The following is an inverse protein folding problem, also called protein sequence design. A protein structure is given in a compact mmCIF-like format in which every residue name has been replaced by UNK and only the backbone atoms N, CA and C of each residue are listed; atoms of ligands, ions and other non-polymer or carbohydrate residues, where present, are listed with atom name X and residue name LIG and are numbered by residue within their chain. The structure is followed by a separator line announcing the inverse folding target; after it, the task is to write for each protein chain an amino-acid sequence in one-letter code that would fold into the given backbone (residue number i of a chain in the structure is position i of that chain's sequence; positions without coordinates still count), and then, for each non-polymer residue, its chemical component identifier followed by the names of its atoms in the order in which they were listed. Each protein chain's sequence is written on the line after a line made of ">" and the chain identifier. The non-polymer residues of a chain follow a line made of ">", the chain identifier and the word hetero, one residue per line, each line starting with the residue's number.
data_IF_689814596984
#
_entry.id   IF_689814596984
#
_cell.length_a   1.000
_cell.length_b   1.000
_cell.length_c   1.000
_cell.angle_alpha   90.00
_cell.angle_beta   90.00
_cell.angle_gamma   90.00
#
_symmetry.space_group_name_H-M   'P 1'
#
loop_
_entity.id
_entity.type
_entity.pdbx_description
1 polymer ?
#
# COMPACT_ATOMS: atom_id res chain seq x y z
N UNK A 1 51.56 68.59 35.50
CA UNK A 1 50.23 68.41 34.58
C UNK A 1 50.36 68.11 33.88
N UNK A 2 49.86 67.00 33.16
CA UNK A 2 49.26 65.39 33.96
C UNK A 2 49.85 64.55 33.20
N UNK A 3 50.57 63.52 33.99
CA UNK A 3 50.07 61.72 34.42
C UNK A 3 50.12 60.85 33.14
N UNK A 4 50.72 59.97 33.07
CA UNK A 4 50.36 58.72 32.28
C UNK A 4 50.55 58.08 33.74
N UNK A 5 49.84 56.85 33.55
CA UNK A 5 50.18 55.48 33.68
C UNK A 5 49.09 54.67 32.99
N UNK A 6 49.72 53.17 32.45
CA UNK A 6 48.92 52.10 31.91
C UNK A 6 49.00 51.19 31.11
N UNK A 7 50.23 50.61 31.23
CA UNK A 7 50.37 49.59 30.84
C UNK A 7 49.18 48.26 30.80
N UNK A 8 48.58 47.95 29.77
CA UNK A 8 48.18 46.90 29.20
C UNK A 8 48.34 45.34 29.74
N UNK A 9 47.90 43.94 30.58
CA UNK A 9 48.38 43.12 31.13
C UNK A 9 48.34 42.06 29.96
N UNK A 10 48.74 41.02 29.67
CA UNK A 10 48.69 40.11 28.30
C UNK A 10 47.53 39.46 28.29
N UNK A 11 46.53 39.12 27.57
CA UNK A 11 45.03 38.32 27.79
C UNK A 11 45.57 37.13 28.17
N UNK A 12 44.56 37.02 29.10
CA UNK A 12 44.54 35.26 30.00
C UNK A 12 44.14 34.59 28.92
N UNK A 13 44.28 33.30 28.65
CA UNK A 13 44.17 32.00 27.98
C UNK A 13 42.85 31.43 28.99
N UNK A 14 41.59 32.26 28.33
CA UNK A 14 40.35 31.57 28.56
C UNK A 14 40.58 29.93 28.72
N UNK A 15 40.15 29.46 30.47
CA UNK A 15 39.76 28.02 30.78
C UNK A 15 38.85 27.40 30.23
N UNK A 16 39.37 26.26 29.64
CA UNK A 16 38.27 26.03 28.85
C UNK A 16 37.48 25.24 29.27
N UNK A 17 36.08 25.41 29.21
CA UNK A 17 35.09 24.67 29.77
C UNK A 17 34.95 23.10 30.52
N UNK A 18 35.80 23.47 31.90
CA UNK A 18 35.83 21.88 32.34
C UNK A 18 34.13 21.93 33.16
N UNK A 19 33.54 21.03 32.02
CA UNK A 19 32.10 20.66 32.69
C UNK A 19 32.44 20.24 33.58
N UNK A 20 31.83 20.31 35.03
CA UNK A 20 31.80 19.41 36.77
C UNK A 20 31.79 17.85 36.43
N UNK A 21 33.38 17.56 36.92
CA UNK A 21 33.19 15.85 37.16
C UNK A 21 32.01 15.06 37.66
N UNK A 22 30.82 15.05 36.84
CA UNK A 22 30.26 14.41 37.05
C UNK A 22 30.74 12.87 37.64
N UNK A 23 30.54 12.01 38.52
CA UNK A 23 30.76 10.89 39.04
C UNK A 23 30.62 9.42 37.94
N UNK A 24 31.10 9.27 37.10
CA UNK A 24 30.84 8.56 35.60
C UNK A 24 30.28 7.38 36.05
N UNK A 25 29.74 7.05 36.73
CA UNK A 25 28.95 5.64 36.26
C UNK A 25 29.13 5.35 35.00
N UNK A 26 29.92 4.65 34.34
CA UNK A 26 29.62 4.00 32.75
C UNK A 26 28.33 3.84 32.68
N UNK A 27 27.56 5.12 31.71
CA UNK A 27 26.39 5.23 31.21
C UNK A 27 26.54 3.74 30.05
N UNK A 28 26.13 2.83 30.43
CA UNK A 28 25.69 1.65 29.56
C UNK A 28 25.26 2.47 28.43
N UNK A 29 25.85 2.27 27.46
CA UNK A 29 24.72 2.75 25.97
C UNK A 29 23.94 1.78 26.07
N UNK A 30 22.51 1.91 25.56
CA UNK A 30 21.19 1.47 25.37
C UNK A 30 21.82 0.44 23.79
N UNK A 31 21.44 -0.72 24.15
CA UNK A 31 21.63 -1.93 22.64
C UNK A 31 19.99 -2.12 22.71
N UNK A 32 19.83 -1.88 21.39
CA UNK A 32 19.04 -2.23 20.19
C UNK A 32 19.15 -3.23 19.40
N UNK A 33 19.07 -4.33 19.80
CA UNK A 33 18.83 -5.61 18.61
C UNK A 33 18.40 -5.46 17.70
N UNK A 34 18.65 -5.86 16.61
CA UNK A 34 17.94 -5.93 15.55
C UNK A 34 18.93 -7.07 14.69
N UNK A 35 17.70 -8.00 13.85
CA UNK A 35 18.27 -8.60 13.08
C UNK A 35 18.45 -7.82 11.29
N UNK A 36 17.93 -6.94 11.29
CA UNK A 36 17.46 -6.53 10.23
C UNK A 36 19.02 -5.85 9.53
N UNK A 37 19.04 -4.40 9.36
CA UNK A 37 20.52 -3.50 9.23
C UNK A 37 21.60 -3.07 10.19
N UNK A 38 22.52 -3.40 9.76
CA UNK A 38 23.52 -2.73 11.18
C UNK A 38 25.03 -2.68 10.16
N UNK A 39 25.44 -1.10 10.41
CA UNK A 39 26.61 -0.43 10.14
C UNK A 39 27.89 -0.09 11.07
N UNK A 40 28.99 -0.70 10.78
CA UNK A 40 29.75 -0.19 11.59
C UNK A 40 30.58 0.61 9.80
N UNK A 41 32.22 0.88 10.52
CA UNK A 41 32.63 1.82 9.73
C UNK A 41 33.41 0.85 8.39
N UNK A 42 33.40 -0.24 8.23
CA UNK A 42 33.85 -1.19 7.50
C UNK A 42 33.08 -2.28 7.00
N UNK A 43 31.70 -2.46 7.74
CA UNK A 43 30.61 -3.55 6.89
C UNK A 43 29.80 -3.14 7.62
N UNK A 44 28.83 -3.42 6.49
CA UNK A 44 27.34 -3.15 6.53
C UNK A 44 26.33 -4.47 6.09
N UNK A 45 25.56 -4.67 7.46
CA UNK A 45 25.19 -5.99 7.45
C UNK A 45 23.79 -6.34 7.49
N UNK A 46 23.30 -7.23 6.60
CA UNK A 46 21.52 -7.69 6.57
C UNK A 46 21.30 -9.13 7.12
N UNK A 47 20.38 -8.93 7.47
CA UNK A 47 19.75 -10.37 8.24
C UNK A 47 20.99 -10.89 8.22
N UNK A 48 22.04 -10.28 9.31
CA UNK A 48 23.19 -10.85 9.78
C UNK A 48 24.33 -11.76 8.45
N UNK A 49 24.10 -11.07 7.16
CA UNK A 49 25.00 -11.27 6.49
C UNK A 49 25.79 -9.95 5.69
N UNK A 50 26.64 -10.01 5.44
CA UNK A 50 27.36 -8.73 4.65
C UNK A 50 26.65 -8.65 3.40
N UNK A 51 26.08 -7.14 3.75
CA UNK A 51 25.27 -6.16 2.47
C UNK A 51 25.86 -6.51 0.94
N UNK A 52 27.50 -5.98 0.90
CA UNK A 52 28.38 -5.45 -0.06
C UNK A 52 28.91 -7.18 -0.59
N UNK A 53 29.08 -7.69 0.46
CA UNK A 53 29.96 -9.18 -0.15
C UNK A 53 29.01 -10.47 -0.89
N UNK A 54 27.98 -10.64 0.24
CA UNK A 54 27.00 -12.03 0.26
C UNK A 54 25.70 -11.14 -0.42
N UNK A 55 25.58 -10.39 -0.32
CA UNK A 55 24.08 -9.91 -1.08
C UNK A 55 23.60 -9.22 -1.84
N UNK A 56 24.60 -8.09 -2.56
CA UNK A 56 24.79 -7.36 -3.58
C UNK A 56 24.98 -8.09 -4.64
N UNK A 57 23.97 -8.39 -5.98
CA UNK A 57 24.15 -8.70 -6.70
C UNK A 57 24.00 -10.10 -6.92
N UNK A 58 23.83 -11.29 -5.80
CA UNK A 58 23.07 -12.05 -5.76
C UNK A 58 22.04 -12.55 -5.12
N UNK A 59 21.55 -11.51 -4.33
CA UNK A 59 19.60 -11.94 -4.28
C UNK A 59 18.99 -11.17 -5.44
N UNK A 60 17.71 -11.11 -5.88
CA UNK A 60 17.35 -10.32 -6.02
C UNK A 60 16.24 -9.92 -5.63
N UNK A 61 15.55 -8.24 -5.36
CA UNK A 61 14.81 -7.05 -4.79
C UNK A 61 13.65 -8.02 -4.05
N UNK A 62 13.09 -8.87 -5.14
CA UNK A 62 11.49 -9.47 -4.63
C UNK A 62 11.68 -10.74 -3.58
N UNK A 63 12.93 -11.27 -3.66
CA UNK A 63 13.57 -11.90 -3.20
C UNK A 63 13.88 -11.41 -1.60
N UNK A 64 14.74 -10.39 -1.40
CA UNK A 64 15.37 -9.30 -0.54
C UNK A 64 14.10 -8.96 0.45
N UNK A 65 13.09 -8.40 -0.59
CA UNK A 65 12.39 -7.78 0.29
C UNK A 65 10.90 -8.66 1.23
N UNK A 66 10.78 -9.69 0.49
CA UNK A 66 10.49 -11.59 1.16
C UNK A 66 11.01 -11.41 2.44
N UNK A 67 12.62 -11.85 2.23
CA UNK A 67 13.24 -11.95 3.49
C UNK A 67 13.51 -11.33 4.35
N UNK A 68 13.27 -10.03 3.98
CA UNK A 68 13.55 -8.87 5.55
C UNK A 68 12.16 -9.33 6.15
N UNK A 69 10.83 -9.12 5.61
CA UNK A 69 9.73 -9.39 6.12
C UNK A 69 9.39 -10.56 6.96
N UNK A 70 9.75 -12.32 6.21
CA UNK A 70 9.86 -12.67 6.61
C UNK A 70 10.94 -13.50 7.98
N UNK A 71 11.86 -12.85 8.03
CA UNK A 71 13.28 -13.31 8.10
C UNK A 71 13.82 -15.07 7.82
N UNK A 72 12.99 -15.65 6.62
CA UNK A 72 13.25 -16.71 5.88
C UNK A 72 13.61 -16.18 4.81
N UNK A 73 14.63 -16.98 4.25
CA UNK A 73 15.24 -16.71 2.57
C UNK A 73 14.37 -17.65 1.72
N UNK A 74 13.08 -17.08 1.16
CA UNK A 74 12.54 -17.55 0.37
C UNK A 74 13.29 -18.54 -0.90
N UNK A 75 12.62 -19.69 -1.05
CA UNK A 75 13.05 -20.74 -2.41
C UNK A 75 12.57 -20.01 -3.80
N UNK A 76 13.11 -20.53 -4.38
CA UNK A 76 12.81 -20.14 -5.93
C UNK A 76 11.27 -20.28 -6.44
N UNK A 77 10.44 -20.77 -6.16
CA UNK A 77 9.21 -20.80 -6.07
C UNK A 77 8.42 -20.12 -5.54
N UNK A 78 8.19 -19.89 -4.13
CA UNK A 78 7.94 -18.37 -3.43
C UNK A 78 8.32 -17.49 -4.25
N UNK A 79 9.55 -17.01 -4.37
CA UNK A 79 10.18 -15.54 -4.63
C UNK A 79 9.67 -15.29 -6.18
N UNK A 80 9.39 -16.39 -7.12
CA UNK A 80 8.53 -15.96 -8.44
C UNK A 80 7.21 -15.78 -8.18
N UNK A 81 6.78 -16.80 -7.51
CA UNK A 81 4.99 -16.50 -7.08
C UNK A 81 5.07 -14.90 -6.24
N UNK A 82 5.68 -14.61 -5.62
CA UNK A 82 5.69 -13.28 -4.60
C UNK A 82 5.70 -11.91 -5.80
N UNK A 83 7.13 -12.03 -6.68
CA UNK A 83 7.36 -11.36 -7.96
C UNK A 83 6.62 -10.79 -8.91
N UNK A 84 5.42 -12.23 -9.34
CA UNK A 84 4.12 -11.98 -10.32
C UNK A 84 3.07 -11.40 -9.25
N UNK A 85 2.77 -11.46 -7.97
CA UNK A 85 2.05 -10.53 -6.92
C UNK A 85 2.72 -9.43 -7.19
N UNK A 86 4.09 -8.92 -7.19
CA UNK A 86 4.55 -7.31 -7.35
C UNK A 86 4.21 -7.28 -8.57
N UNK A 87 4.27 -7.85 -9.58
CA UNK A 87 4.53 -7.15 -10.68
C UNK A 87 2.54 -6.93 -11.54
N UNK A 88 2.02 -7.72 -10.75
CA UNK A 88 0.08 -7.90 -11.22
C UNK A 88 -0.20 -6.32 -9.88
N UNK A 89 0.52 -6.20 -9.13
CA UNK A 89 -0.13 -5.13 -8.12
C UNK A 89 0.50 -3.51 -8.80
N UNK A 90 1.92 -3.53 -9.88
CA UNK A 90 2.66 -2.43 -9.89
C UNK A 90 1.99 -1.35 -10.44
N UNK A 91 1.30 -1.15 -11.45
CA UNK A 91 0.34 -0.62 -12.21
C UNK A 91 -0.74 -0.54 -12.89
N UNK A 92 -1.79 0.05 -12.48
CA UNK A 92 -2.88 0.13 -13.33
C UNK A 92 -3.21 1.33 -14.17
N UNK A 93 -2.16 1.97 -14.53
CA UNK A 93 -2.48 3.50 -15.75
C UNK A 93 -2.78 4.74 -14.87
N UNK A 94 -3.45 5.18 -14.68
CA UNK A 94 -4.24 6.98 -14.27
C UNK A 94 -5.08 6.34 -13.12
N UNK A 95 -5.06 5.78 -12.35
CA UNK A 95 -5.39 5.43 -10.71
C UNK A 95 -5.76 6.62 -10.33
N UNK A 96 -6.02 7.05 -9.13
CA UNK A 96 -6.29 8.27 -8.40
C UNK A 96 -4.81 8.53 -7.75
N UNK A 97 -3.93 7.47 -7.31
CA UNK A 97 -2.63 7.44 -6.66
C UNK A 97 -1.82 7.79 -7.56
N UNK A 98 -1.72 7.49 -9.52
CA UNK A 98 -1.25 8.01 -10.22
C UNK A 98 -1.12 9.51 -10.87
N UNK A 99 -2.57 9.96 -10.72
CA UNK A 99 -3.09 11.16 -10.77
C UNK A 99 -2.32 12.16 -9.80
N UNK A 100 -2.47 11.90 -8.68
CA UNK A 100 -1.93 12.69 -7.27
C UNK A 100 -0.55 12.89 -7.16
N UNK A 101 -0.03 11.51 -7.17
CA UNK A 101 1.70 11.47 -7.71
C UNK A 101 1.85 12.71 -8.61
N UNK A 102 1.39 12.72 -10.11
CA UNK A 102 2.18 13.54 -10.89
C UNK A 102 1.65 14.96 -10.76
N UNK A 103 0.10 14.86 -10.51
CA UNK A 103 -0.36 16.60 -9.55
C UNK A 103 0.99 17.17 -8.20
N UNK A 104 1.21 16.33 -7.94
CA UNK A 104 2.13 16.60 -6.56
C UNK A 104 3.25 17.09 -7.21
N UNK A 105 3.77 16.02 -8.41
CA UNK A 105 4.96 16.55 -8.94
C UNK A 105 5.17 17.71 -9.93
N UNK A 106 4.03 17.71 -10.35
CA UNK A 106 3.59 19.50 -10.57
C UNK A 106 3.97 20.13 -10.15
N UNK A 107 3.77 19.98 -8.80
CA UNK A 107 3.52 21.51 -7.87
C UNK A 107 5.13 21.71 -7.26
N UNK A 108 5.81 20.59 -7.14
CA UNK A 108 6.80 20.90 -6.27
C UNK A 108 8.17 19.07 -7.03
N UNK A 109 8.30 20.00 -8.10
CA UNK A 109 9.42 18.89 -9.15
C UNK A 109 10.64 18.06 -8.31
N UNK A 110 11.08 19.28 -7.76
CA UNK A 110 12.60 19.01 -6.58
C UNK A 110 11.78 17.34 -5.14
N UNK A 111 10.77 17.80 -4.84
CA UNK A 111 10.68 16.68 -3.83
C UNK A 111 9.55 15.41 -4.32
N UNK A 112 10.84 14.96 -5.10
CA UNK A 112 10.13 13.39 -5.78
C UNK A 112 9.60 12.25 -4.84
N UNK A 113 10.13 12.52 -3.28
CA UNK A 113 9.93 11.81 -2.32
C UNK A 113 8.69 12.12 -1.92
N UNK A 114 8.32 13.64 -2.00
CA UNK A 114 6.45 14.09 -1.64
C UNK A 114 5.80 13.80 -2.60
N UNK A 115 5.65 13.49 -3.60
CA UNK A 115 5.14 12.94 -5.24
C UNK A 115 4.91 11.47 -4.96
N UNK A 116 5.32 10.59 -4.38
CA UNK A 116 5.53 9.20 -4.47
C UNK A 116 4.80 8.96 -3.34
N UNK A 117 5.03 9.91 -1.71
CA UNK A 117 4.05 9.73 -0.81
C UNK A 117 2.85 10.23 -0.48
N UNK A 118 2.74 11.43 -1.54
CA UNK A 118 1.29 11.43 -2.23
C UNK A 118 0.41 10.27 -2.74
N UNK A 119 1.27 9.70 -3.62
CA UNK A 119 1.01 8.62 -4.16
C UNK A 119 0.69 7.46 -3.41
N UNK A 120 1.32 7.12 -2.47
CA UNK A 120 1.21 6.19 -1.71
C UNK A 120 0.16 6.26 -0.62
N UNK A 121 -0.35 7.42 -0.30
CA UNK A 121 -1.13 7.72 1.07
C UNK A 121 -2.56 7.22 0.16
N UNK A 122 -2.82 7.76 -1.06
CA UNK A 122 -4.23 7.17 -1.82
C UNK A 122 -4.50 5.89 -1.40
N UNK A 123 -3.18 5.27 -1.31
CA UNK A 123 -3.55 3.72 -0.51
C UNK A 123 -4.75 3.66 0.27
N UNK A 124 -5.57 2.92 0.47
CA UNK A 124 -6.76 2.07 1.55
C UNK A 124 -7.32 1.00 1.09
N UNK A 125 -9.00 1.41 1.55
CA UNK A 125 -9.93 0.46 1.64
C UNK A 125 -10.59 0.30 0.03
N UNK A 126 -10.57 1.40 -0.99
CA UNK A 126 -10.94 1.30 -2.23
C UNK A 126 -9.79 0.92 -3.15
N UNK A 127 -8.40 1.26 -3.04
CA UNK A 127 -7.32 0.68 -3.72
C UNK A 127 -6.37 0.21 -2.51
N UNK A 128 -5.53 -0.46 -3.51
CA UNK A 128 -4.21 -1.58 -2.83
C UNK A 128 -5.00 -2.33 -1.42
N UNK A 129 -5.95 -1.87 -0.73
CA UNK A 129 -6.37 -2.35 0.91
C UNK A 129 -7.54 -3.75 0.25
N UNK A 130 -7.58 -4.31 -0.47
CA UNK A 130 -8.52 -5.34 -0.57
C UNK A 130 -7.24 -6.83 -0.43
N UNK A 131 -5.71 -6.43 -1.26
CA UNK A 131 -5.28 -7.32 -0.97
C UNK A 131 -5.02 -7.98 0.97
N UNK A 132 -4.73 -7.07 1.36
CA UNK A 132 -4.78 -7.48 2.80
C UNK A 132 -6.11 -8.39 3.50
N UNK A 133 -7.54 -7.20 2.86
CA UNK A 133 -8.96 -7.72 3.57
C UNK A 133 -8.94 -9.06 2.89
N UNK A 134 -8.82 -9.23 1.91
CA UNK A 134 -9.14 -10.93 0.90
C UNK A 134 -7.99 -12.22 1.72
N UNK A 135 -6.62 -11.56 1.94
CA UNK A 135 -5.59 -12.52 2.80
C UNK A 135 -6.01 -13.15 3.96
N UNK A 136 -6.06 -12.05 5.27
CA UNK A 136 -6.85 -11.94 6.30
C UNK A 136 -8.40 -12.60 6.25
N UNK A 137 -9.08 -12.11 5.41
CA UNK A 137 -10.33 -12.95 5.39
C UNK A 137 -10.74 -14.47 5.22
N UNK A 138 -9.49 -15.00 4.47
CA UNK A 138 -9.03 -16.53 3.82
C UNK A 138 -8.49 -17.16 5.13
N UNK A 139 -7.53 -16.63 5.58
CA UNK A 139 -6.46 -16.99 7.00
C UNK A 139 -7.65 -17.34 7.89
N UNK A 140 -9.07 -16.18 8.38
CA UNK A 140 -9.98 -16.55 9.51
C UNK A 140 -10.74 -17.69 9.55
N UNK A 141 -11.16 -17.80 7.80
CA UNK A 141 -12.30 -18.77 7.56
C UNK A 141 -11.36 -20.03 7.77
N UNK A 142 -10.13 -20.38 7.28
CA UNK A 142 -9.22 -21.60 7.15
C UNK A 142 -8.93 -21.85 8.66
N UNK A 143 -8.73 -21.00 9.61
CA UNK A 143 -8.15 -21.06 10.87
C UNK A 143 -9.55 -21.43 11.46
N UNK A 144 -10.68 -21.18 11.11
CA UNK A 144 -11.71 -21.82 11.99
C UNK A 144 -12.55 -23.03 11.31
N UNK A 145 -11.86 -23.56 10.82
CA UNK A 145 -12.17 -24.92 10.40
C UNK A 145 -12.22 -26.16 11.47
N UNK A 146 -12.92 -26.73 12.06
CA UNK A 146 -12.39 -27.41 13.09
C UNK A 146 -12.00 -29.12 12.15
N UNK A 147 -10.86 -29.49 12.43
CA UNK A 147 -10.00 -30.41 12.10
C UNK A 147 -9.30 -30.09 11.00
N UNK A 148 -8.89 -31.36 10.04
CA UNK A 148 -8.41 -31.01 8.62
C UNK A 148 -8.78 -30.52 7.63
N UNK A 149 -8.16 -29.50 6.71
CA UNK A 149 -8.95 -28.74 5.53
C UNK A 149 -9.12 -29.79 4.68
N UNK A 150 -10.41 -29.33 4.02
CA UNK A 150 -10.29 -30.17 2.43
C UNK A 150 -9.34 -30.39 1.96
N UNK A 151 -9.38 -31.47 1.50
CA UNK A 151 -8.19 -32.05 -0.05
C UNK A 151 -8.58 -32.39 -1.11
N UNK A 152 -10.36 -31.63 -1.26
CA UNK A 152 -10.51 -32.46 -2.95
C UNK A 152 -11.45 -31.05 -2.91
N UNK A 153 -12.18 -31.30 -4.06
CA UNK A 153 -12.76 -29.99 -4.54
C UNK A 153 -14.10 -29.68 -3.92
N UNK A 154 -15.03 -30.94 -4.07
CA UNK A 154 -16.04 -31.00 -3.21
C UNK A 154 -16.12 -30.55 -1.53
N UNK A 155 -15.02 -30.67 -1.07
CA UNK A 155 -15.17 -30.04 0.38
C UNK A 155 -14.40 -28.54 -0.05
N UNK A 156 -13.87 -28.08 -0.52
CA UNK A 156 -13.59 -26.72 -1.03
C UNK A 156 -14.92 -26.16 -1.24
N UNK A 157 -15.79 -26.51 -2.18
CA UNK A 157 -16.94 -25.69 -2.57
C UNK A 157 -17.78 -26.01 -1.97
N UNK A 158 -17.68 -27.21 -0.59
CA UNK A 158 -18.66 -26.68 0.55
C UNK A 158 -18.24 -25.78 1.75
N UNK A 159 -17.26 -25.77 1.92
CA UNK A 159 -16.54 -24.55 2.71
C UNK A 159 -16.70 -23.18 2.22
N UNK A 160 -16.42 -23.02 0.96
CA UNK A 160 -16.73 -21.76 0.28
C UNK A 160 -18.13 -21.80 0.33
N UNK A 161 -19.11 -22.19 0.00
CA UNK A 161 -20.82 -22.34 0.28
C UNK A 161 -20.77 -21.51 1.65
N UNK A 162 -20.82 -22.47 2.42
CA UNK A 162 -21.05 -21.88 3.88
C UNK A 162 -20.85 -20.95 4.11
N UNK A 163 -19.49 -20.50 3.69
CA UNK A 163 -18.59 -18.79 3.90
C UNK A 163 -19.30 -17.84 3.29
N UNK A 164 -19.68 -18.11 2.01
CA UNK A 164 -20.25 -17.17 1.34
C UNK A 164 -22.08 -16.63 1.75
N UNK A 165 -22.56 -17.52 1.92
CA UNK A 165 -23.96 -17.83 2.55
C UNK A 165 -23.84 -16.69 4.11
N UNK A 166 -23.18 -17.48 4.74
CA UNK A 166 -22.72 -16.33 5.97
C UNK A 166 -22.37 -15.07 5.49
N UNK A 167 -21.50 -14.73 4.92
CA UNK A 167 -21.22 -13.00 4.61
C UNK A 167 -22.45 -12.55 4.36
N UNK A 168 -23.30 -13.22 3.18
CA UNK A 168 -24.83 -12.46 2.50
C UNK A 168 -25.55 -12.58 3.71
N UNK A 169 -25.43 -13.49 4.63
CA UNK A 169 -26.77 -13.22 5.64
C UNK A 169 -26.12 -12.10 6.39
N UNK A 170 -24.71 -12.00 6.92
CA UNK A 170 -24.59 -10.59 7.33
C UNK A 170 -24.63 -9.13 6.78
N UNK A 171 -25.15 -9.12 5.44
CA UNK A 171 -24.89 -8.22 4.95
C UNK A 171 -23.48 -7.70 4.52
N UNK A 172 -22.53 -8.37 4.56
CA UNK A 172 -21.20 -8.04 4.11
C UNK A 172 -20.52 -8.57 2.72
N UNK A 173 -19.66 -7.25 2.32
CA UNK A 173 -19.26 -8.09 0.77
C UNK A 173 -18.05 -9.66 1.07
N UNK A 174 -17.97 -10.24 -0.20
CA UNK A 174 -16.91 -11.30 0.02
C UNK A 174 -15.25 -10.51 -0.47
N UNK A 175 -14.60 -9.79 0.43
CA UNK A 175 -13.40 -9.35 -0.47
C UNK A 175 -12.69 -10.11 -1.22
N UNK A 176 -12.43 -9.62 -2.58
CA UNK A 176 -11.49 -10.10 -3.72
C UNK A 176 -12.69 -10.32 -4.75
N UNK A 177 -14.16 -10.16 -4.40
CA UNK A 177 -14.96 -11.01 -5.20
C UNK A 177 -15.88 -9.52 -5.47
N UNK A 178 -15.97 -9.76 -7.06
CA UNK A 178 -16.05 -8.39 -7.69
C UNK A 178 -15.36 -7.53 -8.75
N UNK A 179 -15.46 -6.54 -10.05
CA UNK A 179 -15.01 -5.83 -10.26
C UNK A 179 -15.20 -4.83 -11.30
N UNK A 180 -15.04 -3.67 -11.11
CA UNK A 180 -15.70 -2.12 -11.49
C UNK A 180 -15.64 -2.08 -13.09
N UNK A 181 -14.29 -2.72 -13.08
CA UNK A 181 -14.19 -3.10 -14.79
C UNK A 181 -14.22 -3.96 -15.75
N UNK A 182 -13.25 -5.18 -15.54
CA UNK A 182 -12.84 -6.23 -15.45
C UNK A 182 -14.59 -7.37 -14.84
N UNK A 183 -15.42 -6.88 -15.66
CA UNK A 183 -16.49 -7.90 -15.41
C UNK A 183 -16.56 -9.01 -15.48
N UNK A 184 -16.10 -9.62 -16.83
CA UNK A 184 -16.07 -10.43 -17.86
C UNK A 184 -14.72 -11.75 -16.91
N UNK A 185 -13.56 -11.19 -16.14
CA UNK A 185 -12.99 -12.11 -15.52
C UNK A 185 -11.55 -10.78 -15.35
N UNK A 186 -10.80 -10.71 -14.08
CA UNK A 186 -9.42 -10.10 -13.86
C UNK A 186 -8.21 -10.89 -14.87
N UNK A 187 -7.65 -10.50 -15.71
CA UNK A 187 -6.81 -11.49 -16.52
C UNK A 187 -5.56 -11.63 -15.53
N UNK A 188 -5.47 -11.34 -14.56
CA UNK A 188 -4.02 -11.74 -13.74
C UNK A 188 -4.51 -12.64 -12.40
N UNK A 189 -6.04 -12.96 -12.90
CA UNK A 189 -6.04 -13.93 -11.61
C UNK A 189 -5.86 -15.00 -12.09
N UNK A 190 -6.01 -15.75 -13.45
CA UNK A 190 -5.74 -17.29 -13.83
C UNK A 190 -4.23 -17.47 -14.26
N UNK A 191 -3.44 -16.15 -14.21
CA UNK A 191 -2.45 -16.11 -14.63
C UNK A 191 -1.53 -16.48 -13.53
N UNK A 192 -1.75 -15.63 -12.21
CA UNK A 192 -1.42 -16.13 -11.17
C UNK A 192 -1.53 -17.16 -10.68
N UNK A 193 -2.84 -17.78 -10.81
CA UNK A 193 -3.35 -19.29 -9.89
C UNK A 193 -2.37 -20.46 -10.85
N UNK A 194 -2.21 -20.46 -12.22
CA UNK A 194 -1.04 -21.21 -12.97
C UNK A 194 -0.05 -21.23 -12.22
N UNK A 195 0.75 -20.12 -12.41
CA UNK A 195 2.02 -19.76 -11.43
C UNK A 195 2.66 -20.35 -10.12
N UNK A 196 1.58 -20.59 -9.53
CA UNK A 196 1.11 -20.84 -7.75
C UNK A 196 1.17 -22.67 -8.35
N UNK A 197 0.15 -23.29 -9.00
CA UNK A 197 0.04 -24.04 -9.69
C UNK A 197 1.97 -25.03 -10.48
N UNK A 198 2.42 -24.22 -10.79
CA UNK A 198 3.58 -24.38 -11.63
C UNK A 198 4.43 -24.35 -10.26
N UNK A 199 4.79 -23.65 -9.47
CA UNK A 199 5.83 -23.79 -8.65
C UNK A 199 5.52 -24.60 -7.47
N UNK A 200 4.03 -25.29 -7.15
CA UNK A 200 4.06 -25.92 -5.71
C UNK A 200 3.41 -25.17 -4.21
N UNK A 201 2.74 -23.99 -4.79
CA UNK A 201 2.32 -22.70 -4.30
C UNK A 201 1.13 -22.65 -4.05
N UNK A 202 0.40 -23.58 -4.83
CA UNK A 202 -1.23 -23.15 -5.14
C UNK A 202 -1.53 -23.87 -3.55
N UNK A 203 -2.27 -22.89 -2.15
CA UNK A 203 -2.12 -23.29 -1.23
C UNK A 203 -3.48 -23.42 -0.45
N UNK A 204 -3.95 -23.42 0.45
CA UNK A 204 -5.40 -23.08 1.20
C UNK A 204 -6.16 -21.95 0.45
N UNK A 205 -5.52 -21.41 0.78
CA UNK A 205 -6.14 -19.84 0.69
C UNK A 205 -6.43 -19.61 -0.65
N UNK A 206 -5.65 -20.22 -2.06
CA UNK A 206 -6.03 -19.98 -3.23
C UNK A 206 -7.32 -21.03 -3.39
N UNK A 207 -7.21 -22.25 -2.83
CA UNK A 207 -8.07 -23.17 -2.92
C UNK A 207 -9.31 -22.67 -2.25
N UNK A 208 -9.42 -21.92 -1.52
CA UNK A 208 -10.82 -21.25 -0.88
C UNK A 208 -11.11 -20.27 -1.96
N UNK A 209 -10.19 -19.35 -2.20
CA UNK A 209 -10.60 -18.55 -2.81
C UNK A 209 -11.28 -18.73 -4.56
N UNK A 210 -10.80 -19.36 -4.94
CA UNK A 210 -11.24 -20.26 -6.14
C UNK A 210 -12.71 -20.79 -6.08
N UNK A 211 -12.43 -21.50 -4.96
CA UNK A 211 -13.74 -22.18 -4.43
C UNK A 211 -14.82 -21.31 -4.27
N UNK A 212 -14.98 -20.04 -4.07
CA UNK A 212 -15.40 -18.71 -3.67
C UNK A 212 -15.83 -18.73 -4.81
N UNK A 213 -15.29 -18.68 -5.88
CA UNK A 213 -15.25 -18.17 -7.12
C UNK A 213 -16.60 -19.22 -8.18
N UNK A 214 -16.13 -20.51 -7.93
CA UNK A 214 -16.80 -21.41 -7.89
C UNK A 214 -18.80 -21.21 -7.83
N UNK A 215 -18.83 -21.28 -6.33
CA UNK A 215 -19.82 -21.56 -5.79
C UNK A 215 -20.94 -20.66 -5.24
N UNK A 216 -20.27 -18.82 -5.33
CA UNK A 216 -20.69 -17.62 -5.01
C UNK A 216 -22.06 -17.66 -5.87
N UNK A 217 -22.24 -18.27 -7.09
CA UNK A 217 -23.65 -17.53 -7.53
C UNK A 217 -24.74 -18.42 -7.46
N UNK A 218 -25.23 -19.65 -6.72
CA UNK A 218 -25.63 -20.21 -6.11
C UNK A 218 -26.43 -19.33 -4.58
N UNK A 219 -25.43 -18.46 -4.18
CA UNK A 219 -25.79 -17.24 -3.11
C UNK A 219 -26.39 -15.97 -3.59
N UNK A 220 -25.12 -15.85 -4.54
CA UNK A 220 -25.38 -14.55 -4.83
C UNK A 220 -26.57 -14.09 -6.22
N UNK A 221 -27.26 -15.00 -6.73
CA UNK A 221 -28.07 -15.17 -7.92
C UNK A 221 -27.60 -14.39 -9.35
N UNK A 222 -25.48 -14.31 -9.13
CA UNK A 222 -25.47 -13.71 -10.02
C UNK A 222 -24.00 -14.27 -10.21
N UNK A 223 -23.47 -13.97 -11.24
CA UNK A 223 -22.16 -14.29 -11.38
C UNK A 223 -20.99 -13.14 -11.21
N UNK A 224 -19.52 -12.93 -10.32
CA UNK A 224 -19.10 -11.98 -9.90
C UNK A 224 -17.37 -12.44 -10.24
N UNK A 225 -16.15 -11.49 -11.10
CA UNK A 225 -15.27 -12.27 -10.96
C UNK A 225 -14.37 -12.21 -9.94
N UNK A 226 -13.74 -13.07 -9.79
CA UNK A 226 -12.50 -13.08 -8.64
C UNK A 226 -11.65 -11.67 -9.50
N UNK A 227 -11.35 -11.07 -8.02
CA UNK A 227 -10.48 -9.58 -8.72
C UNK A 227 -8.75 -9.87 -8.50
N UNK A 228 -7.93 -9.59 -9.51
CA UNK A 228 -6.53 -9.33 -9.22
C UNK A 228 -6.09 -8.98 -7.77
N UNK A 229 -6.70 -8.28 -7.42
CA UNK A 229 -5.68 -8.22 -5.54
C UNK A 229 -6.45 -8.79 -4.71
N UNK A 230 -7.67 -9.12 -4.61
CA UNK A 230 -7.57 -10.43 -3.98
C UNK A 230 -7.50 -12.13 -4.59
N UNK A 231 -7.00 -12.24 -5.37
CA UNK A 231 -5.63 -13.42 -5.79
C UNK A 231 -4.92 -13.44 -5.44
N UNK A 232 -3.76 -11.90 -5.52
CA UNK A 232 -2.65 -11.68 -4.49
C UNK A 232 -2.85 -11.82 -3.08
N UNK A 233 -3.38 -11.27 -2.82
CA UNK A 233 -3.95 -11.62 -1.31
C UNK A 233 -3.60 -12.77 -0.67
N UNK A 234 -4.76 -14.35 -1.76
CA UNK A 234 -4.74 -15.22 -1.38
C UNK A 234 -3.31 -15.86 -1.53
N UNK A 235 -2.27 -15.32 -2.25
CA UNK A 235 -0.99 -16.09 -2.92
C UNK A 235 -0.23 -15.32 -1.66
N UNK A 236 -0.39 -13.95 -1.24
CA UNK A 236 0.60 -13.86 -0.04
C UNK A 236 0.37 -14.38 1.06
N UNK A 237 -1.24 -14.96 1.69
CA UNK A 237 -1.00 -16.12 2.49
C UNK A 237 -0.86 -17.48 2.79
N UNK A 238 -0.59 -18.05 1.48
CA UNK A 238 -0.24 -19.22 0.88
C UNK A 238 1.40 -19.38 0.87
N UNK A 239 2.14 -18.11 0.72
CA UNK A 239 3.78 -18.06 0.55
C UNK A 239 3.79 -18.05 2.32
N UNK A 240 2.95 -17.62 3.47
CA UNK A 240 3.13 -17.60 4.58
C UNK A 240 3.96 -15.94 5.44
N UNK A 241 3.29 -14.82 4.42
CA UNK A 241 3.53 -13.64 4.81
C UNK A 241 2.72 -12.89 5.69
N UNK A 242 3.36 -12.36 6.44
CA UNK A 242 2.49 -11.84 7.71
C UNK A 242 1.17 -11.10 7.16
N UNK A 243 0.29 -11.22 7.55
CA UNK A 243 -1.12 -10.83 7.49
C UNK A 243 -1.02 -9.38 7.43
N UNK A 244 -0.89 -9.14 8.70
CA UNK A 244 -1.20 -7.48 9.41
C UNK A 244 0.22 -6.75 8.04
N UNK A 245 1.12 -7.13 7.04
CA UNK A 245 2.07 -6.40 5.98
C UNK A 245 1.23 -6.78 4.78
N UNK A 246 0.33 -7.58 4.26
CA UNK A 246 0.12 -7.81 3.37
C UNK A 246 -0.36 -6.31 1.78
N UNK A 247 -0.82 -5.08 2.71
CA UNK A 247 -1.18 -4.03 2.27
C UNK A 247 0.11 -3.55 2.04
N UNK A 248 1.37 -3.69 2.75
CA UNK A 248 2.67 -3.34 2.66
C UNK A 248 3.73 -3.72 1.70
N UNK A 249 3.10 -4.70 1.00
CA UNK A 249 3.82 -5.15 0.10
C UNK A 249 3.08 -4.92 -1.46
N UNK A 250 1.32 -4.90 -1.69
CA UNK A 250 1.04 -3.63 -2.58
C UNK A 250 1.63 -2.62 -2.77
N UNK A 251 1.67 -1.69 -1.65
CA UNK A 251 2.41 -0.16 -1.40
C UNK A 251 4.06 -0.54 -2.16
N UNK A 252 4.66 -1.26 -1.87
CA UNK A 252 6.17 -1.94 -2.34
C UNK A 252 5.91 -2.13 -3.55
N UNK A 253 5.05 -2.96 -4.23
CA UNK A 253 4.74 -2.72 -5.77
C UNK A 253 4.14 -1.17 -6.20
N UNK A 254 3.34 -1.00 -5.76
CA UNK A 254 3.10 0.41 -6.38
C UNK A 254 4.43 1.15 -6.24
N UNK A 255 4.63 1.38 -5.81
CA UNK A 255 5.84 2.56 -5.34
C UNK A 255 6.70 1.93 -6.62
N UNK A 256 6.99 1.01 -7.34
CA UNK A 256 7.65 0.53 -8.34
C UNK A 256 6.58 1.25 -9.53
N UNK A 257 5.43 1.04 -9.75
CA UNK A 257 4.73 1.89 -10.32
C UNK A 257 4.46 3.43 -10.82
N UNK A 258 4.33 3.71 -9.48
CA UNK A 258 4.63 5.30 -9.39
C UNK A 258 6.18 5.85 -9.76
N UNK A 259 7.00 5.37 -9.84
CA UNK A 259 8.49 5.98 -9.94
C UNK A 259 8.12 5.70 -11.71
N UNK A 260 7.74 4.96 -12.46
CA UNK A 260 7.40 4.78 -13.59
C UNK A 260 6.10 5.66 -13.85
N UNK A 261 5.41 6.11 -13.34
CA UNK A 261 4.27 7.09 -13.31
C UNK A 261 5.14 8.44 -13.42
N UNK A 262 6.54 9.12 -12.54
CA UNK A 262 7.19 9.79 -12.54
C UNK A 262 7.81 9.63 -13.71
N UNK A 263 9.18 8.70 -14.22
CA UNK A 263 9.63 8.92 -15.17
C UNK A 263 9.21 9.03 -16.65
N UNK A 264 8.09 8.72 -17.09
CA UNK A 264 7.19 8.97 -17.76
C UNK A 264 6.55 10.36 -17.55
N UNK A 265 6.11 10.98 -17.12
CA UNK A 265 6.11 12.22 -16.75
C UNK A 265 7.16 13.52 -17.20
N UNK A 266 7.75 12.94 -16.74
CA UNK A 266 9.28 13.93 -16.92
C UNK A 266 9.42 13.88 -18.20
N UNK A 267 9.05 12.71 -19.25
CA UNK A 267 9.13 12.50 -20.59
C UNK A 267 7.77 13.30 -21.56
N UNK A 268 6.93 13.06 -20.87
CA UNK A 268 5.35 13.07 -21.16
C UNK A 268 4.70 13.57 -20.21
N UNK A 269 4.87 14.99 -19.80
CA UNK A 269 4.15 15.54 -18.89
C UNK A 269 2.48 15.86 -19.50
N UNK A 270 1.70 14.93 -17.89
CA UNK A 270 0.44 15.07 -18.19
C UNK A 270 -0.24 15.76 -17.20
N UNK A 271 0.58 15.86 -15.81
CA UNK A 271 0.02 16.34 -14.89
C UNK A 271 -0.36 18.18 -15.02
N UNK A 272 0.01 19.02 -15.64
CA UNK A 272 -0.47 20.27 -16.28
C UNK A 272 -2.02 19.84 -16.90
N UNK A 273 -2.10 18.75 -17.55
CA UNK A 273 -3.17 19.22 -18.81
C UNK A 273 -4.25 18.27 -17.98
N UNK A 274 -4.31 17.50 -16.58
CA UNK A 274 -5.41 17.04 -15.65
C UNK A 274 -5.37 18.29 -14.93
N UNK A 275 -4.97 18.89 -14.43
CA UNK A 275 -4.41 20.42 -13.31
C UNK A 275 -5.53 21.18 -14.52
N UNK A 276 -5.33 21.59 -15.86
CA UNK A 276 -5.95 22.64 -16.67
C UNK A 276 -7.26 21.81 -17.02
N UNK A 277 -7.45 20.62 -17.01
CA UNK A 277 -9.02 20.36 -17.35
C UNK A 277 -10.07 20.39 -16.14
N UNK A 278 -9.44 20.73 -14.96
CA UNK A 278 -10.43 21.15 -13.67
C UNK A 278 -10.33 22.65 -13.82
N UNK A 279 -9.34 23.30 -13.93
CA UNK A 279 -8.91 25.19 -13.62
C UNK A 279 -9.99 25.51 -15.09
N UNK A 280 -9.79 25.27 -15.70
CA UNK A 280 -10.19 26.04 -16.72
C UNK A 280 -12.19 25.38 -17.28
N UNK A 281 -12.60 24.40 -16.85
CA UNK A 281 -13.78 24.03 -16.81
C UNK A 281 -15.11 24.14 -15.57
N UNK A 282 -14.05 25.16 -14.48
CA UNK A 282 -15.15 25.20 -13.11
C UNK A 282 -16.07 26.11 -13.77
N UNK A 283 -17.03 26.69 -12.91
CA UNK A 283 -18.29 27.65 -12.93
C UNK A 283 -18.26 27.88 -11.48
N UNK A 284 -18.36 29.48 -11.15
CA UNK A 284 -18.76 29.90 -9.95
C UNK A 284 -20.34 29.81 -9.46
N UNK A 285 -20.90 28.94 -8.74
CA UNK A 285 -22.06 28.80 -8.26
C UNK A 285 -22.04 29.27 -6.44
N UNK A 286 -23.65 30.21 -6.29
CA UNK A 286 -23.59 30.24 -5.11
C UNK A 286 -23.00 29.12 -4.05
N UNK A 287 -23.10 29.91 -2.45
CA UNK A 287 -22.65 29.15 -1.49
C UNK A 287 -23.92 28.38 -1.27
N UNK A 288 -23.90 27.11 -0.92
CA UNK A 288 -24.53 25.92 -0.39
C UNK A 288 -24.23 25.86 0.88
N UNK A 289 -24.44 26.36 2.27
CA UNK A 289 -24.14 25.84 3.68
C UNK A 289 -24.62 24.67 4.31
N UNK A 290 -24.03 23.75 4.44
CA UNK A 290 -24.74 22.57 5.42
C UNK A 290 -25.59 22.92 6.64
N UNK A 291 -26.78 22.63 6.81
CA UNK A 291 -27.76 22.74 7.56
C UNK A 291 -28.17 21.20 8.41
N UNK A 292 -27.71 21.56 9.63
CA UNK A 292 -28.34 20.27 10.46
C UNK A 292 -29.46 19.67 10.67
N UNK A 293 -30.02 18.38 10.40
CA UNK A 293 -31.89 18.18 10.47
C UNK A 293 -32.23 18.72 11.25
N UNK A 294 -33.52 19.88 10.82
CA UNK A 294 -33.93 20.94 11.38
C UNK A 294 -33.73 21.83 12.14
N UNK A 295 -32.34 22.23 11.85
CA UNK A 295 -32.13 23.56 12.73
C UNK A 295 -32.33 24.54 11.15
N UNK A 296 -33.58 25.61 11.44
CA UNK A 296 -33.74 26.54 10.69
C UNK A 296 -32.19 27.78 10.15
N UNK A 297 -32.41 27.88 8.78
CA UNK A 297 -31.42 28.92 8.06
C UNK A 297 -31.40 30.08 9.16
N UNK A 298 -30.19 30.76 9.28
CA UNK A 298 -30.32 32.45 9.89
C UNK A 298 -30.95 33.49 9.40
N UNK A 299 -31.87 34.19 9.84
CA UNK A 299 -32.48 35.08 9.36
C UNK A 299 -31.98 35.94 8.35
N UNK A 300 -30.81 36.11 7.75
CA UNK A 300 -29.65 36.77 6.84
C UNK A 300 -29.13 35.69 5.78
N UNK A 301 -30.04 34.35 5.98
CA UNK A 301 -29.35 33.74 4.91
C UNK A 301 -30.26 33.47 3.56
N UNK A 302 -29.83 34.87 2.80
CA UNK A 302 -30.19 34.55 1.26
C UNK A 302 -30.71 32.62 1.03
N UNK A 303 -32.06 32.24 0.33
CA UNK A 303 -32.36 31.16 0.06
C UNK A 303 -31.39 31.01 -1.25
N UNK A 304 -30.60 29.97 -1.49
CA UNK A 304 -30.47 29.44 -3.09
C UNK A 304 -31.19 29.90 -4.02
N UNK A 305 -30.88 31.00 -5.36
CA UNK A 305 -31.67 31.52 -6.15
C UNK A 305 -32.02 30.35 -6.88
N UNK A 306 -33.28 29.93 -6.71
CA UNK A 306 -33.70 28.85 -8.06
C UNK A 306 -33.28 29.19 -9.72
N UNK A 307 -31.90 28.37 -9.81
CA UNK A 307 -31.67 28.40 -11.20
C UNK A 307 -32.44 27.22 -11.79
N UNK A 308 -33.33 27.85 -12.54
CA UNK A 308 -34.72 27.12 -13.53
C UNK A 308 -33.60 27.18 -14.68
N UNK A 309 -32.37 26.85 -15.02
CA UNK A 309 -32.09 25.91 -16.45
C UNK A 309 -32.65 24.86 -16.95
N UNK A 310 -33.65 24.73 -17.24
CA UNK A 310 -34.12 23.76 -17.96
C UNK A 310 -33.08 23.50 -19.82
N UNK A 311 -32.69 22.71 -19.89
CA UNK A 311 -32.08 22.50 -21.27
C UNK A 311 -33.51 23.32 -22.31
N UNK A 312 -33.61 23.75 -23.25
CA UNK A 312 -33.91 23.84 -24.25
C UNK A 312 -33.92 23.30 -25.35
N UNK A 313 -34.57 21.92 -25.50
CA UNK A 313 -34.84 21.26 -27.09
C UNK A 313 -34.35 22.48 -27.83
N UNK A 314 -33.10 21.55 -28.95
CA UNK A 314 -33.20 22.38 -30.53
C UNK A 314 -31.86 21.36 -30.90
N UNK A 315 -32.38 20.35 -31.78
CA UNK A 315 -31.85 20.24 -33.33
C UNK A 315 -31.45 18.66 -33.24
#
# INVERSE_FOLDING_TARGET
>A
MADRPGSEPPASERPADEQPADEQRPYERPVYATALGASTRDTITLLGHDLARDVMGSVGFGELAFWLATQRRPTPGETRVFETVLAALADHGFTPTAIVTRLTYLSAPDSVQGALAAGLLGGGSRFLGVTEDSGRFLHDVLASVDGPLPDDDAGWDALALATVTARRAAGVFVPGLGHHVHKDGDPRTPRLLEIAAEEGHFGPHLSLFTAIGRVHPQVLGRTLPLNGAGVCGAALADLGLPLELLRGFALLARTAGLIGQLAEELRHPVGNDVFLSVDLNNRSVPPDPYLPDGCPLPPDAEAPASGSDSPAEEG
#
